data_IF_107707617999
#
_entry.id   IF_107707617999
#
_cell.length_a   1.000
_cell.length_b   1.000
_cell.length_c   1.000
_cell.angle_alpha   90.00
_cell.angle_beta   90.00
_cell.angle_gamma   90.00
#
_symmetry.space_group_name_H-M   'P 1'
#
loop_
_entity.id
_entity.type
_entity.pdbx_description
1 polymer ?
#
# COMPACT_ATOMS: atom_id res chain seq x y z
N UNK A 1 -21.65 42.38 70.29
CA UNK A 1 -21.44 41.00 69.48
C UNK A 1 -20.48 40.30 68.96
N UNK A 2 -20.13 39.16 69.89
CA UNK A 2 -19.00 38.82 69.17
C UNK A 2 -18.90 37.61 68.72
N UNK A 3 -18.48 37.73 67.43
CA UNK A 3 -18.13 36.80 66.38
C UNK A 3 -17.69 35.49 66.87
N UNK A 4 -18.13 34.49 66.89
CA UNK A 4 -17.03 32.84 67.39
C UNK A 4 -16.31 33.20 66.18
N UNK A 5 -15.52 32.94 66.43
CA UNK A 5 -14.20 31.96 65.52
C UNK A 5 -14.64 30.80 65.27
N UNK A 6 -14.69 30.37 64.17
CA UNK A 6 -14.86 28.55 64.03
C UNK A 6 -13.21 28.60 63.42
N UNK A 7 -12.24 27.79 64.52
CA UNK A 7 -11.50 27.72 63.76
C UNK A 7 -11.82 25.81 63.04
N UNK A 8 -10.97 26.31 62.19
CA UNK A 8 -10.88 24.54 60.98
C UNK A 8 -10.88 23.03 62.26
N UNK A 9 -11.63 22.03 62.13
CA UNK A 9 -11.58 20.79 62.53
C UNK A 9 -10.33 20.28 61.88
N UNK A 10 -10.15 19.00 63.00
CA UNK A 10 -9.06 18.15 62.13
C UNK A 10 -9.73 17.03 61.54
N UNK A 11 -10.75 16.85 61.50
CA UNK A 11 -11.56 16.23 60.70
C UNK A 11 -11.40 16.72 59.05
N UNK A 12 -11.93 18.15 59.36
CA UNK A 12 -12.20 18.70 57.90
C UNK A 12 -11.08 19.45 56.97
N UNK A 13 -9.81 19.13 57.69
CA UNK A 13 -8.37 18.71 57.10
C UNK A 13 -8.36 17.27 56.31
N UNK A 14 -8.77 16.72 57.25
CA UNK A 14 -7.65 15.15 57.16
C UNK A 14 -9.15 15.04 55.95
N UNK A 15 -10.47 15.30 55.80
CA UNK A 15 -11.59 14.62 54.65
C UNK A 15 -10.95 15.98 53.47
N UNK A 16 -10.35 16.72 53.47
CA UNK A 16 -9.65 18.17 52.63
C UNK A 16 -8.41 16.97 51.75
N UNK A 17 -7.68 16.51 53.02
CA UNK A 17 -6.87 15.81 52.61
C UNK A 17 -7.01 14.79 51.44
N UNK A 18 -8.01 14.51 51.80
CA UNK A 18 -8.24 12.68 51.42
C UNK A 18 -9.32 13.45 49.77
N UNK A 19 -9.94 14.37 49.83
CA UNK A 19 -10.35 14.62 48.67
C UNK A 19 -9.32 15.21 47.76
N UNK A 20 -8.39 15.60 47.89
CA UNK A 20 -7.62 16.20 47.27
C UNK A 20 -6.88 15.27 46.85
N UNK A 21 -6.13 14.28 47.35
CA UNK A 21 -5.78 12.35 47.15
C UNK A 21 -6.37 12.18 45.81
N UNK A 22 -7.94 11.94 45.96
CA UNK A 22 -8.35 11.48 45.10
C UNK A 22 -8.26 11.94 43.97
N UNK A 23 -8.91 13.54 43.88
CA UNK A 23 -8.72 14.26 43.04
C UNK A 23 -7.21 14.49 41.87
N UNK A 24 -6.33 14.55 42.90
CA UNK A 24 -4.67 14.02 41.80
C UNK A 24 -4.96 13.14 41.38
N UNK A 25 -4.75 11.82 42.15
CA UNK A 25 -5.13 10.15 41.26
C UNK A 25 -6.21 10.35 40.22
N UNK A 26 -7.18 10.88 40.08
CA UNK A 26 -8.08 10.89 39.24
C UNK A 26 -7.24 11.74 38.23
N UNK A 27 -6.86 12.76 38.27
CA UNK A 27 -6.29 13.83 37.54
C UNK A 27 -5.05 12.90 36.70
N UNK A 28 -3.98 11.89 37.08
CA UNK A 28 -3.24 11.48 36.96
C UNK A 28 -3.63 10.61 36.15
N UNK A 29 -4.40 9.57 36.38
CA UNK A 29 -4.99 8.48 35.87
C UNK A 29 -5.77 9.57 34.03
N UNK A 30 -6.39 10.27 34.29
CA UNK A 30 -6.81 11.41 32.73
C UNK A 30 -5.97 11.26 32.18
N UNK A 31 -4.82 11.96 32.27
CA UNK A 31 -3.70 12.13 31.39
C UNK A 31 -3.14 11.13 31.19
N UNK A 32 -2.87 9.92 31.76
CA UNK A 32 -2.51 8.80 31.17
C UNK A 32 -2.92 8.19 30.00
N UNK A 33 -4.93 8.18 30.43
CA UNK A 33 -5.75 7.63 29.27
C UNK A 33 -5.54 8.73 28.21
N UNK A 34 -5.57 10.04 28.24
CA UNK A 34 -4.74 11.30 27.16
C UNK A 34 -3.91 10.80 26.07
N UNK A 35 -2.46 10.52 26.68
CA UNK A 35 -2.01 10.49 26.41
C UNK A 35 -1.52 8.65 25.04
N UNK A 36 -2.19 7.65 26.04
CA UNK A 36 -2.71 6.51 25.26
C UNK A 36 -3.16 6.87 23.65
N UNK A 37 -4.45 7.72 24.63
CA UNK A 37 -5.75 7.87 23.11
C UNK A 37 -4.65 8.56 22.04
N UNK A 38 -3.88 9.30 22.79
CA UNK A 38 -3.07 10.16 21.59
C UNK A 38 -1.84 9.22 20.44
N UNK A 39 -1.25 8.30 21.30
CA UNK A 39 -0.31 7.59 20.99
C UNK A 39 -1.39 6.42 19.70
N UNK A 40 -2.72 5.72 20.01
CA UNK A 40 -3.08 5.38 19.39
C UNK A 40 -3.50 6.00 17.76
N UNK A 41 -3.98 7.63 18.25
CA UNK A 41 -4.37 8.40 16.89
C UNK A 41 -2.72 8.22 16.06
N UNK A 42 -2.08 8.84 16.73
CA UNK A 42 -0.65 8.72 15.92
C UNK A 42 -0.40 7.42 15.17
N UNK A 43 -0.60 6.56 15.46
CA UNK A 43 0.16 5.34 14.94
C UNK A 43 -0.85 4.84 13.70
N UNK A 44 -2.53 4.96 14.03
CA UNK A 44 -3.34 5.38 12.64
C UNK A 44 -2.91 5.78 11.38
N UNK A 45 -2.28 7.06 11.69
CA UNK A 45 -2.09 8.28 11.41
C UNK A 45 -0.44 7.90 10.44
N UNK A 46 -0.10 7.14 10.75
CA UNK A 46 1.66 6.83 10.48
C UNK A 46 0.81 4.99 9.18
N UNK A 47 0.61 4.69 10.01
CA UNK A 47 0.11 3.25 9.16
C UNK A 47 -0.93 4.11 8.04
N UNK A 48 -1.52 4.87 7.99
CA UNK A 48 -2.35 5.51 6.66
C UNK A 48 -1.47 5.78 5.89
N UNK A 49 -0.20 6.17 6.29
CA UNK A 49 0.67 7.15 5.80
C UNK A 49 1.32 6.21 4.96
N UNK A 50 1.90 4.95 5.93
CA UNK A 50 2.59 3.80 5.44
C UNK A 50 2.32 3.38 3.94
N UNK A 51 0.61 3.17 4.23
CA UNK A 51 -0.11 2.87 3.64
C UNK A 51 0.03 3.36 2.11
N UNK A 52 -0.07 4.63 2.12
CA UNK A 52 -0.31 5.55 1.10
C UNK A 52 1.08 5.27 0.24
N UNK A 53 1.91 5.54 0.66
CA UNK A 53 3.18 5.45 0.78
C UNK A 53 3.58 4.35 -0.45
N UNK A 54 3.36 3.12 -0.22
CA UNK A 54 3.64 1.63 -0.42
C UNK A 54 2.13 1.84 -1.58
N UNK A 55 1.37 2.22 -1.53
CA UNK A 55 0.32 2.53 -2.89
C UNK A 55 0.78 2.88 -3.85
N UNK A 56 1.79 3.81 -3.21
CA UNK A 56 2.36 4.81 -4.67
C UNK A 56 3.35 4.76 -5.05
N UNK A 57 4.45 3.62 -4.38
CA UNK A 57 5.66 3.13 -4.71
C UNK A 57 5.54 2.42 -6.48
N UNK A 58 4.19 1.53 -6.59
CA UNK A 58 4.29 1.53 -7.79
C UNK A 58 3.65 1.98 -8.65
N UNK A 59 5.10 2.73 -9.28
CA UNK A 59 4.50 3.84 -10.54
C UNK A 59 4.36 2.67 -11.84
N UNK A 60 4.79 1.05 -12.28
CA UNK A 60 4.55 0.47 -13.46
C UNK A 60 3.94 -0.78 -12.34
N UNK A 61 2.97 -1.13 -12.19
CA UNK A 61 2.09 -2.36 -11.45
C UNK A 61 1.95 -3.50 -12.26
N UNK A 62 2.68 -4.74 -12.04
CA UNK A 62 2.60 -5.38 -12.36
C UNK A 62 1.63 -6.75 -11.47
N UNK A 63 1.32 -8.27 -11.46
CA UNK A 63 0.98 -8.69 -10.55
C UNK A 63 1.89 -9.38 -9.51
N UNK A 64 0.86 -9.40 -8.73
CA UNK A 64 1.94 -10.03 -7.66
C UNK A 64 1.57 -9.91 -6.07
N UNK A 65 2.22 -9.98 -4.88
CA UNK A 65 1.89 -10.03 -3.56
C UNK A 65 3.69 -9.30 -3.30
N UNK A 66 3.30 -8.67 -2.52
CA UNK A 66 4.62 -8.31 -1.72
C UNK A 66 4.77 -8.24 -0.31
N UNK A 67 5.21 -8.19 1.01
CA UNK A 67 5.03 -7.94 1.76
C UNK A 67 6.28 -7.99 2.63
N UNK A 68 6.69 -6.89 3.92
CA UNK A 68 7.68 -6.53 4.35
C UNK A 68 7.37 -5.98 5.73
N UNK A 69 8.07 -5.01 6.87
CA UNK A 69 8.32 -4.06 8.23
C UNK A 69 9.16 -3.05 7.71
N UNK A 70 8.31 -2.13 8.77
CA UNK A 70 9.33 -0.90 8.51
C UNK A 70 8.52 -0.08 10.07
N UNK A 71 9.76 -0.41 10.83
CA UNK A 71 9.67 -0.17 12.27
C UNK A 71 8.87 -1.04 13.10
N UNK A 72 7.94 -0.55 13.57
CA UNK A 72 6.24 -1.38 14.28
C UNK A 72 5.73 -1.89 13.21
N UNK A 73 5.33 -1.49 11.65
CA UNK A 73 4.58 -1.43 11.21
C UNK A 73 4.69 -2.47 10.42
N UNK A 74 3.72 -3.84 10.43
CA UNK A 74 3.84 -5.27 9.33
C UNK A 74 2.80 -4.51 7.74
N UNK A 75 3.65 -5.00 6.60
CA UNK A 75 2.72 -4.27 5.53
C UNK A 75 3.10 -5.40 4.54
N UNK A 76 1.36 -5.52 3.49
CA UNK A 76 1.23 -6.33 2.81
C UNK A 76 0.88 -5.59 1.46
N UNK A 77 1.22 -5.58 0.62
CA UNK A 77 0.52 -5.02 -0.49
C UNK A 77 0.04 -6.23 -1.63
N UNK A 78 -0.88 -6.44 -2.35
CA UNK A 78 -1.35 -7.48 -3.63
C UNK A 78 -1.87 -6.69 -4.73
N UNK A 79 -1.13 -6.97 -5.67
CA UNK A 79 -1.61 -6.01 -7.11
C UNK A 79 -2.46 -7.25 -7.70
N UNK A 80 -3.87 -6.88 -8.45
CA UNK A 80 -4.13 -7.68 -9.58
C UNK A 80 -4.69 -6.89 -10.49
N UNK A 81 -4.46 -7.63 -11.56
CA UNK A 81 -5.64 -6.61 -12.88
C UNK A 81 -6.76 -7.11 -13.34
N UNK A 82 -7.41 -6.25 -12.92
CA UNK A 82 -9.23 -6.32 -12.97
C UNK A 82 -9.85 -6.18 -14.61
N UNK A 83 -10.37 -7.61 -15.39
CA UNK A 83 -10.63 -7.46 -16.61
C UNK A 83 -12.08 -6.45 -16.15
N UNK A 84 -11.92 -5.38 -17.04
CA UNK A 84 -12.89 -4.21 -17.56
C UNK A 84 -13.42 -4.73 -19.02
N UNK A 85 -14.27 -5.30 -19.50
CA UNK A 85 -14.75 -5.68 -20.63
C UNK A 85 -15.43 -4.21 -20.98
N UNK A 86 -16.02 -3.57 -20.40
CA UNK A 86 -16.50 -2.11 -21.09
C UNK A 86 -15.33 -1.26 -21.68
N UNK A 87 -13.81 -1.55 -21.42
CA UNK A 87 -12.84 -0.63 -21.61
C UNK A 87 -12.34 -1.27 -23.21
N UNK A 88 -12.62 -2.80 -23.65
CA UNK A 88 -12.44 -3.64 -24.63
C UNK A 88 -12.92 -3.41 -25.95
N UNK A 89 -12.68 -2.88 -26.85
CA UNK A 89 -13.10 -2.02 -27.85
C UNK A 89 -13.57 -3.64 -28.33
N UNK A 90 -14.93 -3.25 -29.44
CA UNK A 90 -15.62 -3.92 -30.17
C UNK A 90 -14.81 -4.68 -31.18
N UNK A 91 -14.02 -3.92 -31.67
CA UNK A 91 -12.76 -4.44 -32.85
C UNK A 91 -11.09 -3.62 -32.30
N UNK A 92 -10.27 -4.76 -32.17
CA UNK A 92 -8.79 -4.15 -31.77
C UNK A 92 -8.43 -4.69 -30.62
N UNK A 93 -7.22 -4.24 -30.41
CA UNK A 93 -6.60 -4.89 -29.12
C UNK A 93 -6.79 -3.94 -27.98
N UNK A 94 -7.27 -4.52 -26.74
CA UNK A 94 -7.10 -3.37 -25.15
C UNK A 94 -5.93 -2.22 -25.47
N UNK A 95 -6.49 -0.90 -25.17
CA UNK A 95 -5.50 -0.08 -25.08
C UNK A 95 -5.36 0.31 -23.49
N UNK A 96 -5.96 0.00 -22.62
CA UNK A 96 -5.27 -0.01 -21.27
C UNK A 96 -6.08 -1.07 -20.28
N UNK A 97 -4.89 -1.26 -19.11
CA UNK A 97 -5.09 -2.19 -18.13
C UNK A 97 -5.66 -1.43 -17.17
N UNK A 98 -6.56 -2.03 -16.45
CA UNK A 98 -6.78 -1.66 -15.21
C UNK A 98 -5.53 -2.53 -14.03
N UNK A 99 -5.74 -1.74 -13.02
CA UNK A 99 -4.52 -2.69 -12.13
C UNK A 99 -5.54 -2.32 -10.48
N UNK A 100 -5.57 -3.40 -9.51
CA UNK A 100 -6.17 -2.91 -8.14
C UNK A 100 -4.97 -2.93 -7.64
N UNK A 101 -4.64 -2.34 -6.05
CA UNK A 101 -3.58 -2.24 -5.97
C UNK A 101 -4.15 -2.16 -4.19
N UNK A 102 -4.26 -3.69 -3.35
CA UNK A 102 -4.44 -3.41 -2.03
C UNK A 102 -3.24 -3.41 -1.24
N UNK A 103 -3.49 -2.27 -0.27
CA UNK A 103 -2.48 -2.42 0.71
C UNK A 103 -2.98 -2.66 2.17
N UNK A 104 -2.16 -3.28 3.04
CA UNK A 104 -2.71 -3.66 4.42
C UNK A 104 -1.13 -3.61 5.41
N UNK A 105 -1.70 -2.60 6.40
CA UNK A 105 -0.73 -2.22 7.06
C UNK A 105 -1.47 -2.79 8.65
N UNK A 106 -0.15 -3.34 9.26
CA UNK A 106 -0.87 -4.24 10.87
C UNK A 106 0.09 -3.50 11.84
N UNK A 107 -0.04 -2.83 12.90
CA UNK A 107 0.70 -2.76 14.20
C UNK A 107 0.27 -2.88 15.52
N UNK A 108 -0.99 -3.80 15.72
CA UNK A 108 -1.22 -4.72 16.41
C UNK A 108 -1.97 -6.14 16.06
N UNK A 109 -1.72 -6.93 16.94
CA UNK A 109 -2.43 -8.09 16.81
C UNK A 109 -4.17 -7.62 16.24
N UNK A 110 -4.80 -6.73 16.17
CA UNK A 110 -5.95 -6.52 15.69
C UNK A 110 -6.59 -5.40 14.92
N UNK A 111 -5.05 -4.87 15.09
CA UNK A 111 -5.41 -3.12 14.53
C UNK A 111 -4.39 -2.89 13.29
N UNK A 112 -5.44 -2.79 12.09
CA UNK A 112 -4.62 -2.59 10.87
C UNK A 112 -5.52 -1.49 9.95
N UNK A 113 -4.95 -0.90 8.85
CA UNK A 113 -5.36 -0.09 8.14
C UNK A 113 -5.22 -0.91 6.49
N UNK A 114 -6.20 -0.51 5.89
CA UNK A 114 -6.62 -1.17 4.10
C UNK A 114 -6.56 0.06 3.62
N UNK A 115 -6.13 0.09 2.46
CA UNK A 115 -6.24 1.27 1.12
C UNK A 115 -6.17 0.68 -0.28
N UNK A 116 -7.48 0.92 -0.45
CA UNK A 116 -7.10 -0.03 -2.11
C UNK A 116 -7.23 1.51 -3.37
N UNK A 117 -6.37 1.13 -4.06
CA UNK A 117 -6.03 2.00 -5.24
C UNK A 117 -6.24 1.82 -6.65
N UNK A 118 -7.11 1.93 -7.17
CA UNK A 118 -7.34 2.22 -9.11
C UNK A 118 -6.26 2.87 -9.84
N UNK A 119 -5.42 1.86 -10.68
CA UNK A 119 -4.29 2.11 -11.40
C UNK A 119 -4.79 1.90 -13.01
N UNK A 120 -4.66 2.76 -13.98
CA UNK A 120 -5.06 2.66 -15.55
C UNK A 120 -4.00 3.10 -15.95
N UNK A 121 -3.27 2.11 -16.89
CA UNK A 121 -2.20 1.76 -17.29
C UNK A 121 -2.45 1.49 -19.00
N UNK A 122 -1.70 2.52 -20.31
CA UNK A 122 -1.83 2.28 -21.52
C UNK A 122 -0.98 1.11 -21.74
N UNK A 123 -1.72 -0.36 -22.67
CA UNK A 123 -0.69 -1.62 -23.08
C UNK A 123 0.17 -0.70 -24.29
N UNK A 124 1.12 -0.68 -23.66
CA UNK A 124 2.52 -0.88 -25.31
C UNK A 124 2.54 -1.80 -25.71
N UNK A 125 2.17 -1.98 -27.03
CA UNK A 125 2.15 -2.80 -27.93
C UNK A 125 3.75 -2.52 -28.76
N UNK A 126 3.84 -3.72 -28.24
CA UNK A 126 5.58 -3.76 -29.14
C UNK A 126 5.29 -4.39 -30.19
N UNK A 127 5.09 -3.30 -31.30
CA UNK A 127 4.73 -4.07 -32.62
C UNK A 127 5.93 -5.40 -32.94
N UNK A 128 5.74 -6.30 -32.79
CA UNK A 128 6.88 -6.83 -33.34
C UNK A 128 6.71 -7.39 -34.90
N UNK A 129 7.77 -6.15 -35.76
CA UNK A 129 8.04 -6.05 -36.64
C UNK A 129 8.50 -7.32 -37.68
N UNK A 130 7.46 -7.94 -38.41
CA UNK A 130 7.22 -9.47 -38.82
C UNK A 130 8.64 -9.27 -39.63
N UNK A 131 9.55 -9.82 -39.40
CA UNK A 131 10.63 -10.21 -39.97
C UNK A 131 10.54 -11.01 -41.57
N UNK A 132 10.27 -10.26 -42.29
CA UNK A 132 10.28 -10.04 -43.62
C UNK A 132 11.01 -11.30 -44.80
N UNK A 133 10.54 -12.37 -44.67
CA UNK A 133 11.48 -13.66 -45.46
C UNK A 133 12.30 -13.22 -46.74
N UNK A 134 13.27 -12.77 -46.85
CA UNK A 134 14.02 -12.67 -47.86
C UNK A 134 13.33 -13.30 -48.87
N UNK A 135 13.14 -12.68 -49.93
CA UNK A 135 12.68 -13.89 -51.21
C UNK A 135 13.32 -14.33 -51.93
N UNK A 136 13.94 -15.66 -52.12
CA UNK A 136 14.32 -16.72 -53.11
C UNK A 136 15.68 -16.09 -53.12
N UNK A 137 16.75 -16.89 -52.48
CA UNK A 137 17.87 -16.74 -53.80
C UNK A 137 17.39 -18.31 -54.56
N UNK A 138 17.15 -18.57 -55.85
CA UNK A 138 16.80 -19.35 -56.75
C UNK A 138 18.02 -20.29 -56.65
N UNK A 139 17.86 -21.28 -56.28
CA UNK A 139 18.76 -22.69 -56.70
C UNK A 139 19.43 -22.72 -57.97
N UNK A 140 21.21 -22.70 -57.57
CA UNK A 140 21.96 -22.88 -58.59
C UNK A 140 21.89 -23.86 -59.47
N UNK A 141 21.84 -24.03 -60.80
CA UNK A 141 22.21 -25.11 -61.83
C UNK A 141 23.03 -25.69 -61.55
N UNK A 142 22.91 -27.51 -61.71
CA UNK A 142 24.61 -27.97 -61.54
C UNK A 142 24.77 -28.18 -63.02
N UNK A 143 26.14 -26.96 -63.46
CA UNK A 143 26.63 -27.16 -64.65
C UNK A 143 27.05 -28.96 -64.87
N UNK A 144 26.76 -29.27 -66.15
CA UNK A 144 27.17 -30.19 -67.07
C UNK A 144 28.64 -30.72 -66.99
N UNK A 145 29.55 -31.41 -66.72
CA UNK A 145 30.63 -31.26 -67.33
C UNK A 145 30.79 -31.71 -68.78
N UNK A 146 31.87 -31.03 -69.54
CA UNK A 146 32.11 -31.55 -71.32
C UNK A 146 32.83 -32.66 -71.19
N UNK A 147 31.79 -33.36 -72.09
CA UNK A 147 32.44 -34.78 -73.27
C UNK A 147 33.81 -34.26 -74.03
N UNK A 148 34.43 -35.46 -74.03
CA UNK A 148 35.48 -35.11 -74.81
C UNK A 148 35.46 -35.67 -76.50
N UNK A 149 35.56 -35.07 -77.09
CA UNK A 149 35.85 -35.45 -78.64
C UNK A 149 36.60 -36.34 -79.18
N UNK A 150 36.25 -37.66 -80.18
CA UNK A 150 37.09 -38.70 -80.03
C UNK A 150 38.97 -37.80 -81.42
N UNK A 151 39.85 -38.57 -81.38
CA UNK A 151 40.67 -39.15 -82.10
C UNK A 151 41.87 -40.02 -81.33
#
# INVERSE_FOLDING_TARGET
MKRADAGFTLLEVIVALAILSLAVVAAIQGFAQGLRLLKLAGDHQRAMLLADEKAREVVDPEEGREQGTEGNFRWERQTTVIPAPDLVPTVGVPRWRIYEIDVKVFWDERRQVEINMLRTMPLTVVATTPTTPTPGSRPATPATPPVPAPR
#
